data_IF_733042528450
#
_entry.id   IF_733042528450
#
_cell.length_a   1.000
_cell.length_b   1.000
_cell.length_c   1.000
_cell.angle_alpha   90.00
_cell.angle_beta   90.00
_cell.angle_gamma   90.00
#
_symmetry.space_group_name_H-M   'P 1'
#
loop_
_entity.id
_entity.type
_entity.pdbx_description
1 polymer ?
#
# COMPACT_ATOMS: atom_id res chain seq x y z
N UNK A 1 15.15 -23.49 1.05
CA UNK A 1 14.04 -24.06 2.08
C UNK A 1 14.86 -22.90 3.33
N UNK A 2 15.21 -22.60 4.10
CA UNK A 2 16.10 -21.58 5.21
C UNK A 2 15.64 -20.47 4.45
N UNK A 3 15.94 -19.88 3.76
CA UNK A 3 15.78 -18.56 3.44
C UNK A 3 14.37 -18.37 3.14
N UNK A 4 13.69 -18.90 2.45
CA UNK A 4 12.25 -19.18 2.63
C UNK A 4 11.28 -18.90 4.11
N UNK A 5 11.98 -19.40 4.41
CA UNK A 5 11.12 -19.85 5.95
C UNK A 5 11.33 -18.24 6.53
N UNK A 6 13.05 -17.76 6.22
CA UNK A 6 13.30 -16.59 7.27
C UNK A 6 12.73 -15.61 6.60
N UNK A 7 12.29 -15.26 5.04
CA UNK A 7 11.41 -14.51 4.16
C UNK A 7 9.50 -14.39 4.51
N UNK A 8 9.97 -15.48 4.68
CA UNK A 8 7.96 -15.91 5.20
C UNK A 8 7.74 -15.19 6.79
N UNK A 9 8.60 -15.60 7.54
CA UNK A 9 8.70 -14.80 9.33
C UNK A 9 8.68 -13.79 9.13
N UNK A 10 9.67 -12.59 8.66
CA UNK A 10 9.92 -11.33 8.63
C UNK A 10 8.94 -10.61 7.81
N UNK A 11 8.23 -11.34 6.77
CA UNK A 11 7.40 -11.01 5.68
C UNK A 11 6.16 -10.97 6.88
N UNK A 12 5.55 -11.43 7.71
CA UNK A 12 4.76 -11.67 8.19
C UNK A 12 4.95 -10.25 9.40
N UNK A 13 6.00 -10.76 10.32
CA UNK A 13 5.77 -9.42 11.25
C UNK A 13 6.05 -8.20 10.56
N UNK A 14 6.14 -7.66 9.36
CA UNK A 14 6.12 -6.69 8.74
C UNK A 14 4.90 -6.34 8.46
N UNK A 15 4.57 -7.36 7.73
CA UNK A 15 2.89 -6.85 7.17
C UNK A 15 1.97 -6.90 7.78
N UNK A 16 1.95 -7.96 9.49
CA UNK A 16 1.05 -7.68 10.34
C UNK A 16 1.64 -6.56 11.21
N UNK A 17 2.34 -5.72 11.36
CA UNK A 17 2.83 -4.56 12.58
C UNK A 17 2.27 -3.60 11.88
N UNK A 18 1.24 -2.70 12.16
CA UNK A 18 1.05 -1.08 12.11
C UNK A 18 2.23 -0.15 11.39
N UNK A 19 2.10 0.26 10.59
CA UNK A 19 3.10 0.65 10.02
C UNK A 19 4.53 0.91 10.15
N UNK A 20 5.05 -0.60 10.04
CA UNK A 20 6.38 -1.13 9.64
C UNK A 20 5.78 -0.97 8.01
N UNK A 21 7.10 -0.36 7.47
CA UNK A 21 6.96 -0.88 5.77
C UNK A 21 7.89 -1.62 5.40
N UNK A 22 8.31 -2.28 4.42
CA UNK A 22 9.22 -3.09 3.58
C UNK A 22 10.42 -2.33 3.88
N UNK A 23 10.08 -0.82 3.37
CA UNK A 23 11.51 0.57 3.22
C UNK A 23 12.11 0.80 4.45
N UNK A 24 11.29 0.32 5.65
CA UNK A 24 12.39 0.44 6.70
C UNK A 24 13.25 -0.60 6.95
N UNK A 25 12.86 -1.66 6.81
CA UNK A 25 14.56 -3.07 6.58
C UNK A 25 14.75 -2.96 5.60
N UNK A 26 15.05 -2.24 4.43
CA UNK A 26 15.81 -2.24 3.35
C UNK A 26 17.23 -2.29 4.24
N UNK A 27 17.42 -1.50 5.12
CA UNK A 27 18.62 -1.23 5.95
C UNK A 27 19.00 -2.73 6.74
N UNK A 28 18.57 -3.93 6.55
CA UNK A 28 19.10 -5.26 7.06
C UNK A 28 19.59 -6.02 5.88
N UNK A 29 20.90 -5.99 6.15
CA UNK A 29 21.66 -6.32 5.29
C UNK A 29 21.40 -8.52 5.17
N UNK A 30 20.47 -8.74 4.16
CA UNK A 30 19.79 -10.21 4.14
C UNK A 30 20.09 -10.62 2.84
N UNK A 31 20.21 -11.82 2.90
CA UNK A 31 20.02 -12.25 1.17
C UNK A 31 19.09 -11.66 0.64
N UNK A 32 19.10 -11.83 -0.98
CA UNK A 32 18.39 -11.16 -1.87
C UNK A 32 17.33 -12.33 -1.89
N UNK A 33 17.47 -13.54 -1.58
CA UNK A 33 15.99 -14.15 -1.73
C UNK A 33 15.03 -14.29 -0.47
N UNK A 34 15.91 -14.10 0.67
CA UNK A 34 15.23 -13.87 2.04
C UNK A 34 14.31 -12.49 2.03
N UNK A 35 15.19 -11.05 1.77
CA UNK A 35 14.41 -9.86 1.13
C UNK A 35 13.04 -9.92 0.31
N UNK A 36 13.43 -10.58 -0.65
CA UNK A 36 12.09 -10.89 -2.06
C UNK A 36 10.83 -11.41 -1.52
N UNK A 37 11.32 -12.86 -0.58
CA UNK A 37 10.28 -13.29 -0.22
C UNK A 37 9.55 -12.45 1.36
N UNK A 38 10.55 -11.47 2.13
CA UNK A 38 9.80 -10.74 3.40
C UNK A 38 9.10 -9.67 2.33
N UNK A 39 9.57 -9.22 1.62
CA UNK A 39 8.55 -7.87 1.19
C UNK A 39 7.50 -8.26 0.39
N UNK A 40 7.35 -9.62 -0.67
CA UNK A 40 6.53 -10.41 -1.05
C UNK A 40 5.52 -10.37 0.07
N UNK A 41 5.86 -11.70 1.33
CA UNK A 41 4.82 -11.71 2.29
C UNK A 41 4.18 -10.52 2.93
N UNK A 42 4.97 -9.27 3.08
CA UNK A 42 4.62 -8.23 3.75
C UNK A 42 3.05 -7.49 3.05
N UNK A 43 3.64 -7.38 1.11
CA UNK A 43 2.25 -7.30 0.08
C UNK A 43 0.41 -7.72 0.64
N UNK A 44 0.61 -9.33 0.81
CA UNK A 44 -0.40 -10.41 1.16
C UNK A 44 -0.95 -9.64 2.80
N UNK A 45 -0.19 -8.75 3.28
CA UNK A 45 -0.10 -8.78 4.80
C UNK A 45 -0.58 -7.63 5.53
N UNK A 46 0.23 -6.74 4.78
CA UNK A 46 -0.18 -5.27 4.85
C UNK A 46 -1.41 -4.56 5.13
N UNK A 47 -1.95 -4.98 4.47
CA UNK A 47 -3.67 -4.09 4.09
C UNK A 47 -4.46 -4.94 5.90
N UNK A 48 -3.72 -6.03 6.03
CA UNK A 48 -5.02 -6.54 7.29
C UNK A 48 -4.63 -5.71 9.00
N UNK A 49 -3.62 -5.00 9.06
CA UNK A 49 -3.62 -3.80 10.15
C UNK A 49 -4.41 -2.79 10.21
N UNK A 50 -4.23 -2.04 8.84
CA UNK A 50 -5.13 -0.85 8.02
C UNK A 50 -6.47 -0.95 8.16
N UNK A 51 -6.95 -2.15 7.52
CA UNK A 51 -8.15 -2.68 7.87
C UNK A 51 -8.92 -2.77 9.33
N UNK A 52 -8.07 -2.84 9.93
CA UNK A 52 -8.58 -3.30 11.39
C UNK A 52 -8.37 -1.84 12.86
N UNK A 53 -7.45 -1.28 12.56
CA UNK A 53 -7.37 -0.44 13.13
C UNK A 53 -7.76 1.25 12.95
N UNK A 54 -7.97 1.18 11.98
CA UNK A 54 -8.89 1.88 10.99
C UNK A 54 -9.85 2.67 10.99
N UNK A 55 -10.49 2.02 11.84
CA UNK A 55 -12.17 1.44 11.81
C UNK A 55 -12.56 2.78 12.67
N UNK A 56 -13.73 3.72 12.58
CA UNK A 56 -13.88 4.17 13.11
C UNK A 56 -15.94 3.98 13.29
N UNK A 57 -16.02 4.21 14.43
CA UNK A 57 -17.83 3.83 14.34
C UNK A 57 -18.68 5.11 13.72
N UNK A 58 -18.95 4.68 12.58
CA UNK A 58 -19.51 5.35 11.57
C UNK A 58 -20.96 4.22 10.91
N UNK A 59 -21.58 4.76 10.73
CA UNK A 59 -22.66 4.19 9.52
C UNK A 59 -21.83 3.99 8.40
N UNK A 60 -22.71 3.00 7.53
CA UNK A 60 -21.74 2.12 6.01
C UNK A 60 -21.64 2.97 4.96
N UNK A 61 -22.71 3.70 4.97
CA UNK A 61 -23.23 5.17 4.29
C UNK A 61 -22.32 5.99 4.44
N UNK A 62 -21.49 6.19 5.13
CA UNK A 62 -20.85 7.60 5.49
C UNK A 62 -19.49 7.10 4.30
N UNK A 63 -19.49 8.93 3.63
CA UNK A 63 -18.52 8.31 2.33
C UNK A 63 -17.24 8.48 2.62
N UNK A 64 -16.60 8.49 3.75
CA UNK A 64 -14.89 9.02 4.01
C UNK A 64 -14.56 7.31 4.76
N UNK A 65 -15.89 6.60 5.09
CA UNK A 65 -15.03 4.98 5.26
C UNK A 65 -14.38 4.18 3.58
N UNK A 66 -13.60 4.01 4.83
CA UNK A 66 -12.72 3.11 3.37
C UNK A 66 -13.73 1.42 2.83
N UNK A 67 -13.40 0.99 1.91
CA UNK A 67 -14.18 -0.53 1.36
C UNK A 67 -13.75 -1.46 2.38
N UNK A 68 -12.35 -1.07 2.75
CA UNK A 68 -11.87 -2.26 4.01
C UNK A 68 -12.70 -1.84 4.85
N UNK A 69 -12.78 -1.14 5.75
CA UNK A 69 -13.42 -0.47 6.99
C UNK A 69 -15.09 -1.09 6.68
N UNK A 70 -15.62 -0.53 5.45
CA UNK A 70 -17.28 -1.43 5.62
C UNK A 70 -17.31 -2.82 5.74
N UNK A 71 -16.35 -3.37 5.13
CA UNK A 71 -16.06 -5.12 5.20
C UNK A 71 -16.47 -5.09 6.69
N UNK A 72 -15.74 -4.78 7.50
CA UNK A 72 -14.54 -5.31 8.66
C UNK A 72 -16.16 -4.35 9.47
N UNK A 73 -16.70 -3.84 9.23
CA UNK A 73 -18.33 -3.08 10.05
C UNK A 73 -19.03 -4.27 10.10
N UNK A 74 -19.52 -5.22 8.74
CA UNK A 74 -19.88 -5.93 8.49
C UNK A 74 -20.21 -7.21 8.76
N UNK A 75 -19.12 -7.23 9.84
CA UNK A 75 -18.28 -8.73 10.30
C UNK A 75 -17.96 -9.57 9.17
N UNK A 76 -17.33 -9.35 7.89
CA UNK A 76 -16.84 -9.95 6.86
C UNK A 76 -15.45 -9.24 7.04
N UNK A 77 -14.54 -9.27 8.36
CA UNK A 77 -12.88 -9.92 8.36
C UNK A 77 -12.59 -10.95 8.10
N UNK A 78 -13.07 -11.98 8.35
CA UNK A 78 -12.33 -13.47 7.76
C UNK A 78 -12.52 -13.45 6.03
N UNK A 79 -13.55 -13.13 5.87
CA UNK A 79 -13.55 -12.81 3.76
C UNK A 79 -12.82 -11.50 3.37
N UNK A 80 -12.05 -10.87 4.25
CA UNK A 80 -11.93 -9.52 3.60
C UNK A 80 -10.36 -10.06 4.16
N UNK A 81 -9.52 -11.36 4.50
CA UNK A 81 -8.01 -11.48 4.92
C UNK A 81 -8.23 -12.59 3.67
N UNK A 82 -9.07 -13.39 3.44
CA UNK A 82 -8.98 -14.54 2.36
C UNK A 82 -9.17 -13.77 1.26
N UNK A 83 -9.87 -12.49 0.75
CA UNK A 83 -9.39 -11.87 -0.24
C UNK A 83 -8.41 -11.01 -0.71
N UNK A 84 -7.54 -10.46 0.59
CA UNK A 84 -6.32 -10.07 0.43
C UNK A 84 -5.21 -11.17 -0.28
N UNK A 85 -5.21 -12.46 0.52
CA UNK A 85 -4.05 -13.09 0.27
C UNK A 85 -4.81 -14.13 -1.07
N UNK A 86 -5.62 -14.14 -1.42
CA UNK A 86 -6.01 -14.88 -2.49
C UNK A 86 -5.75 -13.99 -4.09
N UNK A 87 -5.83 -12.62 -3.59
CA UNK A 87 -5.61 -11.34 -4.95
C UNK A 87 -4.68 -11.29 -4.71
N UNK A 88 -3.65 -11.58 -4.03
CA UNK A 88 -2.03 -11.20 -3.86
C UNK A 88 -1.36 -12.29 -4.81
N UNK A 89 -2.02 -13.64 -4.57
CA UNK A 89 -1.60 -14.54 -4.90
C UNK A 89 -1.59 -14.85 -6.55
N UNK A 90 -2.91 -14.72 -7.09
CA UNK A 90 -2.91 -14.34 -7.77
C UNK A 90 -2.42 -13.45 -8.90
N UNK A 91 -2.48 -12.65 -8.18
CA UNK A 91 -1.68 -11.49 -8.96
C UNK A 91 0.09 -11.88 -9.08
N UNK A 92 0.52 -12.70 -8.52
CA UNK A 92 2.18 -13.47 -9.00
C UNK A 92 2.09 -14.46 -9.84
N UNK A 93 1.40 -14.95 -9.87
CA UNK A 93 0.75 -15.86 -10.99
C UNK A 93 0.34 -15.10 -12.45
N UNK A 94 -0.56 -14.13 -12.68
CA UNK A 94 -0.38 -13.20 -13.54
C UNK A 94 0.74 -12.04 -13.89
N UNK A 95 1.63 -11.92 -13.41
CA UNK A 95 2.76 -11.22 -13.14
C UNK A 95 3.69 -11.66 -13.98
N UNK A 96 3.56 -12.90 -13.39
CA UNK A 96 4.90 -14.39 -13.97
C UNK A 96 3.73 -14.59 -15.59
N UNK A 97 2.69 -14.77 -15.59
CA UNK A 97 2.47 -15.02 -17.16
C UNK A 97 2.41 -13.10 -18.02
N UNK A 98 2.03 -12.21 -17.36
CA UNK A 98 2.36 -11.14 -18.05
C UNK A 98 4.13 -10.61 -18.28
N UNK A 99 4.99 -11.37 -17.74
CA UNK A 99 6.42 -11.15 -18.01
C UNK A 99 6.57 -10.78 -19.37
N UNK A 100 6.61 -11.67 -20.14
CA UNK A 100 7.12 -11.87 -21.59
C UNK A 100 6.91 -10.31 -22.77
N UNK A 101 5.51 -9.79 -21.89
CA UNK A 101 4.98 -8.76 -22.38
C UNK A 101 5.64 -7.42 -21.54
N UNK A 102 6.11 -7.53 -20.37
CA UNK A 102 6.80 -6.28 -19.78
C UNK A 102 7.76 -6.52 -19.86
N UNK A 103 8.71 -7.72 -20.36
CA UNK A 103 10.28 -7.64 -21.07
C UNK A 103 10.15 -6.46 -22.02
N UNK A 104 9.05 -6.39 -23.12
CA UNK A 104 9.03 -5.48 -24.26
C UNK A 104 8.85 -4.28 -24.44
N UNK A 105 7.96 -4.09 -22.98
CA UNK A 105 7.65 -2.52 -22.68
C UNK A 105 8.40 -2.08 -21.89
N UNK A 106 8.86 -2.58 -21.10
CA UNK A 106 9.56 -1.69 -19.84
C UNK A 106 10.80 -1.10 -20.22
N UNK A 107 12.12 -1.99 -21.52
CA UNK A 107 12.81 -0.85 -21.98
C UNK A 107 12.56 0.81 -23.07
N UNK A 108 11.11 0.58 -23.55
CA UNK A 108 10.56 1.48 -23.80
C UNK A 108 10.10 2.80 -23.11
N UNK A 109 10.41 2.44 -22.20
CA UNK A 109 10.00 3.75 -20.40
C UNK A 109 11.28 4.80 -20.76
N UNK A 110 11.04 5.70 -21.05
CA UNK A 110 11.53 7.37 -20.62
C UNK A 110 11.28 7.90 -19.42
N UNK A 111 12.60 9.12 -19.05
CA UNK A 111 11.77 9.75 -17.81
C UNK A 111 10.79 10.58 -18.50
N UNK A 112 10.57 11.53 -19.65
CA UNK A 112 9.71 12.27 -20.55
C UNK A 112 8.61 11.51 -20.30
N UNK A 113 8.23 10.43 -20.48
CA UNK A 113 6.72 9.45 -20.82
C UNK A 113 6.58 9.80 -19.24
N UNK A 114 7.17 9.60 -18.17
CA UNK A 114 6.83 9.59 -17.02
C UNK A 114 6.32 10.73 -16.33
N UNK A 115 6.99 12.04 -16.58
CA UNK A 115 6.47 13.28 -16.60
C UNK A 115 5.33 13.55 -17.05
N UNK A 116 5.13 13.31 -18.57
CA UNK A 116 3.57 13.63 -19.04
C UNK A 116 2.35 13.22 -18.08
N UNK A 117 2.70 11.48 -17.72
CA UNK A 117 1.66 10.98 -16.99
C UNK A 117 1.54 11.20 -15.50
N UNK A 118 2.55 11.73 -14.59
CA UNK A 118 2.56 11.96 -13.64
C UNK A 118 1.23 13.94 -14.06
N UNK A 119 1.83 15.06 -14.92
CA UNK A 119 0.87 15.49 -15.14
C UNK A 119 -0.57 15.68 -15.50
N UNK A 120 -0.42 14.59 -16.71
CA UNK A 120 -2.22 14.22 -16.50
C UNK A 120 -2.84 13.22 -15.90
N UNK A 121 -2.31 12.88 -14.92
CA UNK A 121 -2.71 11.77 -13.38
C UNK A 121 -3.11 13.27 -12.56
N UNK A 122 -2.32 14.31 -12.17
CA UNK A 122 -2.63 15.48 -10.92
C UNK A 122 -4.06 15.49 -11.59
N UNK A 123 -3.95 16.25 -13.12
CA UNK A 123 -5.11 16.87 -13.51
C UNK A 123 -6.51 15.78 -13.43
N UNK A 124 -6.07 14.37 -13.96
CA UNK A 124 -7.77 13.64 -13.43
C UNK A 124 -7.53 13.56 -11.87
N UNK A 125 -6.67 13.36 -11.00
CA UNK A 125 -6.73 13.23 -9.75
C UNK A 125 -8.09 14.44 -9.17
N UNK A 126 -7.64 15.78 -9.62
CA UNK A 126 -8.37 16.89 -9.28
C UNK A 126 -9.71 17.21 -9.66
N UNK A 127 -9.34 16.91 -11.32
CA UNK A 127 -10.97 16.93 -12.02
C UNK A 127 -12.07 15.99 -11.50
N UNK A 128 -11.74 14.65 -10.95
CA UNK A 128 -12.27 13.61 -10.98
C UNK A 128 -13.08 14.03 -9.23
N UNK A 129 -12.54 15.08 -8.40
CA UNK A 129 -13.32 14.83 -7.17
C UNK A 129 -14.24 16.12 -7.61
N UNK A 130 -15.34 15.71 -6.64
CA UNK A 130 -16.43 16.62 -6.65
C UNK A 130 -16.39 17.95 -6.41
N UNK A 131 -15.88 18.57 -5.60
CA UNK A 131 -15.70 20.12 -5.56
C UNK A 131 -13.31 19.92 -5.70
N UNK A 132 -13.26 20.57 -7.04
CA UNK A 132 -12.53 20.89 -7.64
C UNK A 132 -11.34 21.46 -7.21
N UNK A 133 -11.96 22.68 -6.48
CA UNK A 133 -11.19 23.89 -5.81
C UNK A 133 -10.31 23.04 -4.73
N UNK A 134 -11.35 22.50 -4.08
CA UNK A 134 -10.62 21.81 -2.31
C UNK A 134 -9.66 21.01 -2.57
N UNK A 135 -10.12 20.08 -3.91
CA UNK A 135 -9.14 19.11 -4.89
C UNK A 135 -7.51 19.46 -4.97
N UNK A 136 -7.87 20.81 -5.73
CA UNK A 136 -6.54 21.41 -6.20
C UNK A 136 -5.60 22.18 -4.90
N UNK A 137 -6.72 22.74 -3.94
CA UNK A 137 -5.93 22.95 -2.79
C UNK A 137 -5.29 22.03 -1.78
N UNK A 138 -5.87 21.18 -1.35
CA UNK A 138 -5.28 19.79 -1.04
C UNK A 138 -4.06 19.18 -1.56
N UNK A 139 -4.44 19.12 -3.07
CA UNK A 139 -3.05 19.01 -3.64
C UNK A 139 -2.22 19.82 -3.48
N UNK A 140 -1.87 20.89 -3.91
CA UNK A 140 -0.99 21.74 -3.74
C UNK A 140 -0.23 22.31 -2.30
N UNK A 141 -1.01 21.98 -1.26
CA UNK A 141 -0.92 21.72 0.15
C UNK A 141 0.18 20.74 0.50
N UNK A 142 -0.26 19.54 0.13
CA UNK A 142 0.53 18.29 -0.02
C UNK A 142 1.91 18.30 -0.71
N UNK A 143 1.70 19.32 -2.04
CA UNK A 143 2.64 19.03 -3.19
C UNK A 143 4.11 20.06 -2.39
N UNK A 144 3.33 21.30 -1.57
CA UNK A 144 4.23 22.00 -0.94
C UNK A 144 5.15 21.51 0.37
N UNK A 145 4.14 20.46 0.62
CA UNK A 145 5.17 19.95 2.37
C UNK A 145 5.83 18.84 1.72
N UNK A 146 5.60 18.08 0.25
CA UNK A 146 6.84 16.97 -0.05
C UNK A 146 7.51 18.45 -0.41
N UNK A 147 7.29 18.79 -1.48
CA UNK A 147 8.56 20.20 -1.66
C UNK A 147 9.84 20.48 -0.65
N UNK A 148 9.34 21.05 0.73
CA UNK A 148 10.11 21.24 1.45
C UNK A 148 10.48 20.09 2.21
N UNK A 149 9.59 19.00 2.65
CA UNK A 149 10.22 17.76 2.97
C UNK A 149 11.48 17.68 2.43
N UNK A 150 11.49 16.85 1.43
CA UNK A 150 12.34 16.29 0.24
C UNK A 150 13.89 16.89 0.48
N UNK A 151 13.56 18.08 1.07
CA UNK A 151 15.24 19.25 0.98
C UNK A 151 15.42 19.50 2.71
N UNK A 152 14.91 18.62 3.59
CA UNK A 152 15.22 18.62 4.66
C UNK A 152 16.33 17.60 5.67
N UNK A 153 17.06 17.21 6.11
CA UNK A 153 17.96 16.66 6.20
C UNK A 153 17.75 15.76 6.83
N UNK A 154 16.81 15.06 6.30
CA UNK A 154 15.75 13.68 7.12
C UNK A 154 16.41 12.53 6.32
N UNK A 155 16.28 11.13 6.61
CA UNK A 155 16.81 9.76 6.60
C UNK A 155 15.91 9.35 5.42
N UNK A 156 14.86 9.32 6.08
CA UNK A 156 13.48 8.66 5.21
C UNK A 156 12.58 9.75 5.05
N UNK A 157 12.11 10.46 4.44
CA UNK A 157 11.07 11.31 4.14
C UNK A 157 10.07 10.34 4.26
N UNK A 158 9.65 9.66 3.10
CA UNK A 158 8.51 8.65 2.86
C UNK A 158 7.42 8.40 4.82
N UNK A 159 8.46 8.17 5.39
CA UNK A 159 8.22 7.16 6.80
C UNK A 159 7.19 8.74 7.70
N UNK A 160 7.69 9.77 7.68
CA UNK A 160 7.01 10.81 8.30
C UNK A 160 5.91 11.62 7.62
N UNK A 161 5.98 11.30 6.42
CA UNK A 161 4.62 12.27 5.11
C UNK A 161 3.54 11.02 5.54
N UNK A 162 3.68 9.60 5.19
CA UNK A 162 2.60 8.55 4.84
C UNK A 162 1.88 8.61 5.73
N UNK A 163 2.72 8.30 7.23
CA UNK A 163 2.47 8.35 8.50
C UNK A 163 1.04 9.34 8.96
N UNK A 164 2.07 10.39 8.75
CA UNK A 164 0.97 11.48 8.79
C UNK A 164 -0.67 11.61 7.99
N UNK A 165 -0.04 11.65 6.77
CA UNK A 165 -0.97 12.22 5.48
C UNK A 165 -2.47 10.81 5.82
N UNK A 166 -1.82 9.73 5.66
CA UNK A 166 -2.65 8.49 5.88
C UNK A 166 -3.16 7.30 7.50
N UNK A 167 -2.18 7.02 8.14
CA UNK A 167 -2.65 6.51 9.15
C UNK A 167 -3.03 7.73 10.22
N UNK A 168 -1.97 8.53 10.71
CA UNK A 168 -2.41 8.87 11.94
C UNK A 168 -4.04 9.51 12.21
N UNK A 169 -4.45 10.38 10.90
CA UNK A 169 -5.93 10.68 10.97
C UNK A 169 -6.82 9.60 11.07
N UNK A 170 -6.48 8.47 10.61
CA UNK A 170 -7.58 7.58 10.87
C UNK A 170 -7.31 6.75 12.01
N UNK A 171 -6.42 6.52 12.62
CA UNK A 171 -5.64 5.73 13.82
C UNK A 171 -6.51 6.92 15.39
N UNK A 172 -6.43 8.43 14.90
CA UNK A 172 -7.02 9.37 16.07
C UNK A 172 -8.47 8.71 15.67
N UNK A 173 -9.05 9.03 14.64
CA UNK A 173 -10.41 8.78 14.45
C UNK A 173 -11.03 7.88 15.29
N UNK A 174 -10.74 6.21 15.01
CA UNK A 174 -11.13 4.98 15.22
C UNK A 174 -10.67 5.45 16.89
N UNK A 175 -9.77 5.81 17.51
CA UNK A 175 -9.57 6.19 18.85
C UNK A 175 -11.00 6.83 19.39
N UNK A 176 -10.99 7.78 18.53
CA UNK A 176 -12.24 9.19 19.41
C UNK A 176 -12.97 8.28 19.45
N UNK A 177 -13.54 7.80 18.19
CA UNK A 177 -14.85 6.67 17.43
C UNK A 177 -14.64 5.74 17.61
N UNK A 178 -14.75 4.89 18.54
CA UNK A 178 -14.07 3.48 18.69
C UNK A 178 -15.73 2.41 18.09
N UNK A 179 -15.44 1.69 17.08
CA UNK A 179 -16.73 0.86 16.51
C UNK A 179 -17.43 0.41 17.76
N UNK A 180 -18.74 0.28 18.15
CA UNK A 180 -19.22 -0.30 18.92
C UNK A 180 -19.76 -1.79 19.23
N UNK A 181 -19.38 -2.43 18.24
CA UNK A 181 -19.46 -4.00 18.29
C UNK A 181 -18.75 -4.17 16.64
N UNK A 182 -17.94 -5.05 16.68
CA UNK A 182 -17.34 -5.91 15.19
C UNK A 182 -17.11 -7.52 15.72
N UNK A 183 -18.12 -8.13 15.05
CA UNK A 183 -17.95 -9.78 15.08
C UNK A 183 -16.80 -9.89 14.24
N UNK A 184 -15.53 -10.57 15.16
CA UNK A 184 -14.72 -11.35 14.32
C UNK A 184 -15.03 -12.83 14.04
N UNK A 185 -15.39 -13.30 12.91
CA UNK A 185 -15.68 -14.33 12.73
C UNK A 185 -14.63 -14.58 11.45
N UNK A 186 -14.62 -16.17 11.74
CA UNK A 186 -13.62 -16.71 10.26
C UNK A 186 -14.73 -17.14 9.11
N UNK A 187 -14.42 -16.57 8.11
CA UNK A 187 -16.03 -16.26 7.19
C UNK A 187 -15.01 -17.17 5.44
N UNK A 188 -15.84 -17.92 4.70
CA UNK A 188 -15.05 -18.56 3.45
C UNK A 188 -15.04 -17.62 2.50
N UNK A 189 -14.13 -16.89 1.39
CA UNK A 189 -14.62 -16.18 0.73
C UNK A 189 -15.45 -16.82 -0.75
N UNK A 190 -16.55 -15.54 -0.42
CA UNK A 190 -18.22 -16.01 -1.26
C UNK A 190 -17.84 -15.39 -2.35
N UNK A 191 -16.89 -14.62 -3.27
CA UNK A 191 -16.68 -14.14 -4.50
C UNK A 191 -15.91 -15.52 -5.48
N UNK A 192 -17.20 -15.22 -6.64
CA UNK A 192 -16.92 -16.61 -7.45
C UNK A 192 -15.48 -16.32 -8.03
N UNK A 193 -14.45 -17.73 -8.03
CA UNK A 193 -13.32 -17.84 -8.60
C UNK A 193 -13.10 -16.65 -10.54
N UNK A 194 -14.26 -17.12 -11.27
CA UNK A 194 -14.11 -16.01 -12.29
C UNK A 194 -14.37 -14.50 -12.12
N UNK A 195 -14.99 -13.83 -11.31
CA UNK A 195 -14.80 -12.44 -10.53
C UNK A 195 -13.50 -12.11 -10.04
N UNK A 196 -12.99 -12.68 -9.16
CA UNK A 196 -11.87 -12.96 -8.30
C UNK A 196 -10.46 -12.67 -9.32
N UNK A 197 -10.61 -13.55 -10.39
CA UNK A 197 -9.42 -13.47 -11.44
C UNK A 197 -9.72 -11.94 -12.60
N UNK A 198 -11.13 -11.95 -13.04
CA UNK A 198 -11.04 -10.67 -13.52
C UNK A 198 -10.38 -9.63 -13.16
N UNK A 199 -11.35 -9.45 -11.85
CA UNK A 199 -10.44 -7.87 -11.41
C UNK A 199 -9.23 -8.16 -10.23
N UNK A 200 -8.17 -9.56 -10.44
CA UNK A 200 -6.59 -9.71 -10.39
C UNK A 200 -6.12 -9.60 -12.00
N UNK A 201 -6.65 -9.23 -12.77
CA UNK A 201 -6.12 -9.38 -14.01
C UNK A 201 -5.97 -8.05 -14.14
N UNK A 202 -7.26 -7.23 -13.83
CA UNK A 202 -7.31 -5.87 -13.98
C UNK A 202 -6.33 -4.92 -13.23
N UNK A 203 -6.20 -5.63 -11.79
CA UNK A 203 -5.34 -4.89 -11.31
C UNK A 203 -3.76 -5.10 -11.76
N UNK A 204 -3.64 -6.08 -12.11
CA UNK A 204 -2.15 -6.49 -12.62
C UNK A 204 -1.61 -6.25 -13.79
N UNK A 205 -2.44 -5.96 -14.57
CA UNK A 205 -2.13 -5.63 -15.68
C UNK A 205 -2.04 -4.06 -15.76
N UNK A 206 -2.72 -3.20 -15.04
CA UNK A 206 -2.56 -1.72 -14.92
C UNK A 206 -1.77 -1.53 -14.08
N UNK A 207 -1.09 -2.32 -12.93
CA UNK A 207 -0.19 -1.82 -12.21
C UNK A 207 1.00 -2.48 -13.12
N UNK A 208 1.31 -3.44 -14.55
CA UNK A 208 2.19 -4.02 -15.06
C UNK A 208 2.57 -2.35 -15.85
N UNK A 209 1.94 -2.21 -16.77
CA UNK A 209 1.88 -0.16 -17.18
C UNK A 209 2.85 0.83 -16.22
N UNK A 210 1.97 1.00 -14.94
CA UNK A 210 2.61 2.26 -14.05
C UNK A 210 3.21 1.47 -13.07
N UNK A 211 4.09 0.57 -12.95
CA UNK A 211 5.00 0.56 -12.25
C UNK A 211 6.31 1.05 -13.07
N UNK A 212 6.64 0.96 -14.50
CA UNK A 212 7.36 1.73 -14.79
C UNK A 212 6.99 3.49 -14.44
N UNK A 213 6.07 3.89 -14.17
CA UNK A 213 5.14 5.45 -13.97
C UNK A 213 6.41 5.64 -12.83
N UNK A 214 6.58 6.83 -12.80
CA UNK A 214 6.71 7.49 -11.54
C UNK A 214 5.57 8.17 -10.00
N UNK A 215 5.41 7.83 -9.31
CA UNK A 215 4.29 8.11 -8.04
C UNK A 215 2.92 7.26 -8.11
N UNK A 216 3.08 6.61 -9.26
CA UNK A 216 1.55 5.39 -9.65
C UNK A 216 1.72 4.59 -7.80
N UNK A 217 0.33 4.59 -7.47
CA UNK A 217 0.26 4.44 -5.96
C UNK A 217 -1.34 3.56 -6.29
N UNK A 218 -1.21 1.82 -5.67
CA UNK A 218 -2.62 0.99 -5.80
C UNK A 218 -3.66 1.90 -5.09
N UNK A 219 -3.72 3.14 -4.79
CA UNK A 219 -4.67 3.86 -4.11
C UNK A 219 -5.09 4.65 -5.58
N UNK A 220 -4.06 5.44 -6.53
CA UNK A 220 -4.63 5.89 -8.02
C UNK A 220 -5.18 4.77 -8.77
N UNK A 221 -4.56 3.50 -8.74
CA UNK A 221 -5.30 2.63 -9.17
C UNK A 221 -6.06 1.81 -9.25
N UNK A 222 -6.58 2.02 -7.91
CA UNK A 222 -8.38 1.43 -7.39
C UNK A 222 -9.09 2.79 -7.55
N UNK A 223 -9.11 4.04 -7.69
CA UNK A 223 -9.61 5.30 -8.16
C UNK A 223 -9.97 4.85 -9.60
N UNK A 224 -9.32 4.83 -10.56
CA UNK A 224 -9.33 4.23 -11.98
C UNK A 224 -10.29 3.19 -11.94
N UNK A 225 -9.56 2.08 -11.30
CA UNK A 225 -11.00 0.70 -10.91
C UNK A 225 -11.42 1.26 -11.04
N UNK A 226 -12.28 2.28 -9.78
CA UNK A 226 -13.70 1.91 -9.09
C UNK A 226 -14.98 2.76 -9.83
N UNK A 227 -14.52 3.23 -11.01
CA UNK A 227 -15.56 2.89 -12.02
C UNK A 227 -15.68 1.90 -12.82
N UNK A 228 -15.47 0.81 -12.66
CA UNK A 228 -15.33 -0.37 -13.55
C UNK A 228 -15.69 -1.99 -12.21
N UNK A 229 -15.61 -1.12 -10.94
CA UNK A 229 -16.35 -1.76 -9.74
C UNK A 229 -17.75 -1.60 -9.23
N UNK A 230 -18.23 -3.16 -8.75
CA UNK A 230 -19.94 -2.78 -7.92
C UNK A 230 -19.68 -2.97 -6.90
N UNK A 231 -19.00 -4.07 -6.16
CA UNK A 231 -18.63 -3.57 -4.90
C UNK A 231 -17.50 -3.31 -4.16
N UNK A 232 -17.82 -3.48 -2.65
CA UNK A 232 -16.14 -3.51 -1.79
C UNK A 232 -15.07 -4.54 -1.95
N UNK A 233 -15.66 -5.58 -2.45
CA UNK A 233 -14.87 -6.68 -2.51
C UNK A 233 -14.13 -6.56 -4.22
N UNK A 234 -14.90 -6.24 -5.24
CA UNK A 234 -14.28 -5.74 -6.38
C UNK A 234 -13.01 -4.80 -6.15
N UNK A 235 -13.26 -3.79 -5.67
CA UNK A 235 -12.64 -2.77 -5.34
C UNK A 235 -11.39 -2.78 -4.68
N UNK A 236 -11.24 -4.04 -3.76
CA UNK A 236 -10.47 -4.30 -2.49
C UNK A 236 -9.10 -5.44 -3.20
N UNK A 237 -9.98 -6.33 -4.29
CA UNK A 237 -9.35 -7.38 -5.44
C UNK A 237 -8.13 -6.15 -6.08
N UNK A 238 -8.83 -5.48 -6.69
CA UNK A 238 -7.93 -4.48 -7.84
C UNK A 238 -6.58 -4.26 -6.67
N UNK A 239 -7.02 -3.33 -5.60
CA UNK A 239 -6.36 -2.84 -5.08
C UNK A 239 -5.16 -3.80 -4.23
N UNK A 240 -5.34 -5.13 -4.19
CA UNK A 240 -4.60 -6.31 -3.09
C UNK A 240 -3.57 -6.61 -4.49
N UNK A 241 -4.53 -6.86 -5.39
CA UNK A 241 -3.57 -7.34 -6.69
C UNK A 241 -2.59 -6.25 -7.15
N UNK A 242 -3.14 -5.39 -6.96
CA UNK A 242 -2.15 -4.29 -7.67
C UNK A 242 -0.92 -3.90 -6.32
N UNK A 243 -0.84 -3.46 -5.08
CA UNK A 243 0.15 -3.79 -4.48
C UNK A 243 0.84 -4.84 -4.70
N UNK A 244 0.42 -6.24 -5.01
CA UNK A 244 1.55 -7.31 -4.87
C UNK A 244 2.05 -7.57 -6.41
N UNK A 245 1.43 -7.03 -7.51
CA UNK A 245 2.05 -6.93 -8.63
C UNK A 245 2.90 -5.88 -8.74
N UNK A 246 2.33 -4.59 -8.06
CA UNK A 246 3.65 -3.74 -8.02
C UNK A 246 5.11 -4.17 -7.77
N UNK A 247 4.80 -4.52 -6.53
CA UNK A 247 6.27 -5.26 -5.71
C UNK A 247 6.89 -6.36 -6.71
N UNK A 248 6.11 -7.55 -7.39
CA UNK A 248 6.74 -8.11 -8.43
C UNK A 248 7.10 -7.21 -9.78
N UNK A 249 6.51 -6.67 -9.92
CA UNK A 249 7.25 -6.28 -11.70
C UNK A 249 7.93 -4.97 -11.27
N UNK A 250 8.42 -4.64 -9.87
CA UNK A 250 9.26 -4.04 -9.71
C UNK A 250 10.91 -4.75 -9.40
N UNK A 251 10.97 -6.12 -9.17
CA UNK A 251 11.91 -7.15 -9.15
C UNK A 251 12.27 -7.08 -10.68
N UNK A 252 11.27 -7.21 -11.72
CA UNK A 252 11.42 -7.46 -13.20
C UNK A 252 11.74 -6.07 -13.46
N UNK A 253 11.79 -4.90 -13.28
CA UNK A 253 12.17 -3.57 -13.52
C UNK A 253 13.66 -3.41 -13.40
N UNK A 254 13.74 -4.06 -12.08
CA UNK A 254 15.46 -3.98 -11.12
C UNK A 254 15.94 -4.55 -11.88
N UNK A 255 15.80 -5.78 -12.87
CA UNK A 255 16.33 -6.81 -13.71
C UNK A 255 17.03 -6.24 -15.03
N UNK A 256 15.82 -5.63 -15.24
CA UNK A 256 15.59 -5.27 -16.87
C UNK A 256 16.30 -3.80 -16.86
N UNK A 257 16.32 -2.75 -16.14
CA UNK A 257 16.71 -1.59 -16.25
C UNK A 257 17.07 -0.98 -14.84
N UNK A 258 17.59 -1.50 -14.29
CA UNK A 258 18.80 -1.44 -13.10
C UNK A 258 18.02 0.18 -12.45
N UNK A 259 16.30 0.44 -12.34
CA UNK A 259 15.93 1.60 -11.93
C UNK A 259 15.13 0.66 -10.53
N UNK A 260 15.21 1.27 -9.42
CA UNK A 260 14.64 0.60 -8.03
C UNK A 260 13.11 1.46 -7.55
N UNK A 261 12.29 0.62 -7.48
CA UNK A 261 10.98 1.54 -7.51
C UNK A 261 10.17 1.42 -5.99
N UNK A 262 11.00 0.73 -5.04
CA UNK A 262 10.59 0.48 -3.41
C UNK A 262 11.69 0.24 -2.95
N UNK A 263 11.67 0.59 -1.41
CA UNK A 263 12.73 0.34 -0.62
C UNK A 263 13.73 -1.13 -0.78
N UNK A 264 12.78 -2.45 -0.92
CA UNK A 264 13.13 -3.56 -0.86
C UNK A 264 14.20 -3.90 -2.24
N UNK A 265 14.08 -3.07 -3.38
CA UNK A 265 14.44 -3.11 -4.30
C UNK A 265 16.08 -2.42 -3.80
N UNK A 266 15.82 -1.55 -3.68
CA UNK A 266 17.21 -0.62 -3.27
C UNK A 266 17.95 -1.94 -2.18
N UNK A 267 17.59 -2.02 -1.24
CA UNK A 267 18.00 -3.04 -0.61
C UNK A 267 18.78 -4.56 -1.14
N UNK A 268 17.87 -5.08 -2.30
CA UNK A 268 18.16 -6.10 -3.42
C UNK A 268 19.65 -5.92 -4.00
N UNK A 269 19.25 -3.95 -4.16
CA UNK A 269 21.18 -3.82 -5.66
C UNK A 269 21.08 -4.27 -6.53
N UNK A 270 21.44 -5.18 -7.20
CA UNK A 270 21.78 -5.67 -8.19
C UNK A 270 21.21 -7.15 -8.48
N UNK A 271 20.44 -7.22 -9.61
CA UNK A 271 19.91 -8.58 -9.63
C UNK A 271 19.92 -9.46 -11.09
N UNK A 272 19.96 -10.44 -11.70
CA UNK A 272 19.83 -10.86 -12.95
C UNK A 272 18.92 -11.12 -13.36
N UNK A 273 18.72 -11.07 -14.34
CA UNK A 273 16.99 -11.89 -15.39
C UNK A 273 17.10 -12.83 -15.30
N UNK A 274 18.82 -13.94 -15.54
CA UNK A 274 18.72 -15.55 -15.06
C UNK A 274 18.16 -15.90 -13.57
N UNK A 275 18.34 -15.08 -12.57
CA UNK A 275 17.50 -15.14 -10.92
C UNK A 275 16.18 -14.85 -10.67
N UNK A 276 15.76 -14.47 -11.74
CA UNK A 276 14.36 -14.29 -11.75
C UNK A 276 13.32 -15.48 -11.65
N UNK A 277 13.53 -16.46 -12.53
CA UNK A 277 12.70 -17.51 -12.44
C UNK A 277 12.59 -18.33 -10.87
N UNK A 278 13.75 -18.34 -10.38
CA UNK A 278 14.18 -18.73 -9.11
C UNK A 278 13.77 -18.01 -7.80
N UNK A 279 13.35 -16.76 -7.84
CA UNK A 279 13.09 -15.69 -7.02
C UNK A 279 11.46 -15.99 -7.57
N UNK A 280 11.03 -15.91 -8.48
CA UNK A 280 9.50 -15.86 -8.48
C UNK A 280 8.72 -17.49 -8.02
N UNK A 281 9.84 -18.76 -8.59
CA UNK A 281 9.41 -19.86 -7.68
C UNK A 281 9.22 -20.11 -5.88
N UNK A 282 10.44 -19.04 -5.55
CA UNK A 282 10.20 -18.83 -4.28
C UNK A 282 8.89 -18.27 -3.68
N UNK A 283 8.27 -16.80 -4.73
CA UNK A 283 7.40 -16.33 -4.11
C UNK A 283 5.88 -17.22 -4.94
N UNK A 284 6.19 -17.98 -5.24
CA UNK A 284 4.91 -18.92 -5.47
C UNK A 284 4.12 -19.59 -4.30
N UNK A 285 5.95 -20.30 -4.13
CA UNK A 285 5.83 -21.11 -2.61
C UNK A 285 5.59 -20.35 -1.52
N UNK A 286 6.43 -19.69 -1.14
CA UNK A 286 6.00 -18.59 0.10
C UNK A 286 4.71 -18.09 -0.33
N UNK A 287 4.00 -17.69 -1.24
CA UNK A 287 2.32 -17.54 -1.46
C UNK A 287 1.44 -18.25 -1.16
N UNK A 288 1.84 -20.34 -1.09
CA UNK A 288 0.81 -21.15 -1.31
C UNK A 288 0.61 -21.18 0.67
N UNK A 289 2.23 -20.74 0.96
CA UNK A 289 2.08 -20.95 2.82
C UNK A 289 1.39 -19.91 3.07
N UNK A 290 1.55 -18.83 2.67
CA UNK A 290 0.96 -17.48 3.44
C UNK A 290 -0.61 -17.88 3.64
N UNK A 291 -0.87 -18.04 2.28
CA UNK A 291 -2.75 -17.96 2.01
C UNK A 291 -3.47 -19.52 2.83
N UNK A 292 -2.62 -19.99 3.28
CA UNK A 292 -3.25 -21.13 4.47
C UNK A 292 -2.90 -20.65 5.92
N UNK A 293 -1.83 -19.69 6.24
CA UNK A 293 -1.69 -19.41 7.22
C UNK A 293 -2.02 -17.91 7.96
N UNK A 294 -1.86 -17.04 6.88
CA UNK A 294 -2.59 -15.64 7.35
C UNK A 294 -4.15 -15.33 7.88
N UNK A 295 -5.17 -16.12 7.24
CA UNK A 295 -6.28 -15.71 7.45
C UNK A 295 -6.17 -16.29 9.09
N UNK A 296 -5.40 -17.56 9.63
CA UNK A 296 -5.69 -17.92 11.06
C UNK A 296 -5.10 -16.84 12.15
N UNK A 297 -3.95 -16.13 11.06
CA UNK A 297 -2.78 -15.18 12.34
C UNK A 297 -3.82 -13.89 12.53
N UNK A 298 -4.55 -13.37 10.95
CA UNK A 298 -5.05 -12.27 11.20
C UNK A 298 -6.37 -12.43 11.94
N UNK A 299 -7.32 -13.40 12.27
CA UNK A 299 -8.19 -13.85 13.05
C UNK A 299 -7.60 -13.47 14.97
N UNK A 300 -6.60 -14.31 14.66
CA UNK A 300 -5.96 -14.10 16.23
C UNK A 300 -5.74 -12.98 16.49
N UNK A 301 -4.95 -12.12 15.79
CA UNK A 301 -4.37 -10.49 15.93
C UNK A 301 -5.67 -10.13 16.17
N UNK A 302 -7.04 -9.74 15.26
CA UNK A 302 -7.90 -9.22 15.44
C UNK A 302 -8.66 -9.06 17.03
N UNK A 303 -9.38 -10.57 17.12
CA UNK A 303 -9.10 -11.10 18.81
C UNK A 303 -9.00 -10.26 19.92
N UNK A 304 -7.06 -10.16 19.60
CA UNK A 304 -6.59 -9.86 20.57
C UNK A 304 -6.70 -8.38 20.36
N UNK A 305 -6.46 -7.60 19.19
CA UNK A 305 -6.96 -6.01 18.99
C UNK A 305 -7.84 -5.46 19.89
N UNK A 306 -9.09 -6.71 19.25
CA UNK A 306 -10.72 -5.96 20.27
C UNK A 306 -10.92 -6.28 21.41
N UNK A 307 -10.13 -6.66 22.09
CA UNK A 307 -10.33 -7.03 23.40
C UNK A 307 -10.51 -5.55 24.39
N UNK A 308 -8.94 -5.09 23.78
CA UNK A 308 -8.44 -3.40 24.02
C UNK A 308 -8.22 -2.68 23.01
N UNK A 309 -9.73 -2.65 22.32
CA UNK A 309 -9.11 -1.70 20.79
C UNK A 309 -8.54 -0.31 21.56
N UNK A 310 -8.84 0.62 21.67
CA UNK A 310 -8.53 1.72 22.09
C UNK A 310 -7.09 2.07 22.56
N UNK A 311 -6.68 1.12 23.59
CA UNK A 311 -5.32 0.79 23.90
C UNK A 311 -4.65 0.18 22.87
N UNK A 312 -4.80 -1.18 22.19
CA UNK A 312 -4.06 -1.07 21.11
C UNK A 312 -3.89 0.00 20.27
N UNK A 313 -4.78 0.41 19.79
CA UNK A 313 -4.47 2.45 18.73
C UNK A 313 -3.71 3.19 19.33
N UNK A 314 -3.49 3.10 20.50
CA UNK A 314 -2.74 4.32 21.57
C UNK A 314 -1.26 3.55 21.37
N UNK A 315 -1.15 2.08 21.69
CA UNK A 315 -0.19 1.50 21.47
C UNK A 315 0.84 1.75 20.29
N UNK A 316 -0.16 1.48 19.14
CA UNK A 316 0.37 2.45 17.60
C UNK A 316 0.50 3.16 17.31
N UNK A 317 -0.04 4.39 17.75
CA UNK A 317 0.13 5.74 17.70
C UNK A 317 1.59 6.30 18.19
N UNK A 318 1.54 5.33 19.93
CA UNK A 318 2.93 5.22 20.52
C UNK A 318 4.02 5.10 19.29
N UNK A 319 3.88 4.06 18.95
CA UNK A 319 5.01 3.18 18.23
C UNK A 319 5.63 4.09 16.87
N UNK A 320 4.28 4.49 16.21
CA UNK A 320 4.68 5.04 15.57
C UNK A 320 5.58 6.68 15.45
N UNK A 321 5.40 7.17 16.66
CA UNK A 321 6.03 8.46 16.64
C UNK A 321 7.42 8.22 17.10
N UNK A 322 7.67 7.13 17.83
CA UNK A 322 8.55 6.42 18.13
C UNK A 322 9.99 5.98 17.17
N UNK A 323 9.12 5.33 15.93
CA UNK A 323 9.68 4.85 14.89
C UNK A 323 9.77 5.98 13.92
N UNK A 324 8.83 7.40 13.92
CA UNK A 324 9.63 8.08 13.51
C UNK A 324 10.74 9.56 14.01
N UNK A 325 10.63 9.00 15.00
CA UNK A 325 12.39 9.89 15.63
C UNK A 325 13.29 9.28 15.57
N UNK A 326 12.98 7.51 15.69
CA UNK A 326 14.37 6.87 15.37
C UNK A 326 15.17 6.93 13.97
N UNK A 327 13.85 6.87 13.20
CA UNK A 327 14.51 7.23 11.31
C UNK A 327 14.74 8.46 11.37
N UNK A 328 14.05 9.71 11.89
CA UNK A 328 14.21 10.88 11.35
C UNK A 328 14.46 12.28 12.38
N UNK A 329 14.73 11.31 13.57
CA UNK A 329 14.91 12.72 14.49
C UNK A 329 13.54 13.46 14.82
N UNK A 330 13.70 14.84 15.51
CA UNK A 330 12.96 16.18 15.60
C UNK A 330 12.38 16.13 14.71
N UNK A 331 13.18 16.68 13.68
CA UNK A 331 12.32 16.84 12.60
C UNK A 331 11.51 16.65 11.56
N UNK A 332 11.69 15.06 11.71
CA UNK A 332 10.37 13.90 11.21
C UNK A 332 9.70 13.91 11.84
N UNK A 333 9.50 13.94 13.68
CA UNK A 333 8.53 14.26 14.21
C UNK A 333 7.81 15.68 13.97
N UNK A 334 8.02 16.75 13.37
CA UNK A 334 7.58 17.98 12.90
C UNK A 334 7.34 17.95 11.54
N UNK A 335 7.30 16.90 10.77
CA UNK A 335 6.96 16.74 9.34
C UNK A 335 5.70 15.60 9.84
N UNK A 336 5.86 14.72 9.94
CA UNK A 336 4.88 13.73 10.59
C UNK A 336 3.54 14.67 11.09
N UNK A 337 3.62 15.66 12.16
CA UNK A 337 2.82 16.23 12.95
C UNK A 337 2.21 16.93 11.89
N UNK A 338 2.93 17.93 10.65
CA UNK A 338 2.44 18.83 9.83
C UNK A 338 1.45 18.44 8.79
N UNK A 339 1.95 16.67 8.52
CA UNK A 339 1.26 15.42 7.66
C UNK A 339 0.07 14.94 8.35
N UNK A 340 0.26 15.29 9.40
CA UNK A 340 -1.34 14.97 10.03
C UNK A 340 -2.16 15.44 10.20
N UNK A 341 -1.48 17.18 10.37
CA UNK A 341 -2.67 18.01 10.48
C UNK A 341 -4.02 18.30 9.12
N UNK A 342 -3.14 18.42 8.62
CA UNK A 342 -3.08 18.13 6.36
C UNK A 342 -3.88 16.89 6.17
N UNK A 343 -3.38 15.53 6.97
CA UNK A 343 -4.28 14.46 6.79
C UNK A 343 -5.51 14.54 7.07
N UNK A 344 -6.22 15.71 8.16
CA UNK A 344 -7.71 15.07 8.49
C UNK A 344 -8.33 16.58 7.20
N UNK A 345 -7.84 17.14 6.77
CA UNK A 345 -8.20 17.59 5.92
C UNK A 345 -9.33 17.15 4.72
N UNK A 346 -8.76 16.20 3.81
CA UNK A 346 -9.56 15.85 2.63
C UNK A 346 -11.02 15.00 3.21
N UNK A 347 -10.99 13.99 3.87
CA UNK A 347 -12.36 13.71 4.94
C UNK A 347 -13.39 14.92 4.88
N UNK A 348 -12.83 15.92 5.84
CA UNK A 348 -13.58 16.69 6.19
C UNK A 348 -14.29 17.45 4.95
N UNK A 349 -13.13 17.51 4.36
CA UNK A 349 -13.88 18.58 2.81
C UNK A 349 -14.58 17.32 1.81
N UNK A 350 -15.10 16.14 2.40
CA UNK A 350 -15.30 15.07 1.32
C UNK A 350 -14.55 15.11 -0.30
N UNK A 351 -13.38 15.12 -0.47
CA UNK A 351 -12.44 15.25 -1.04
C UNK A 351 -11.43 13.83 -0.62
N UNK A 352 -11.22 12.77 -2.17
CA UNK A 352 -10.81 11.46 -1.93
C UNK A 352 -9.24 11.75 -0.87
N UNK A 353 -8.64 10.71 -0.47
CA UNK A 353 -7.30 11.18 0.64
C UNK A 353 -6.27 10.80 -0.75
N UNK A 354 -6.53 10.26 -1.89
CA UNK A 354 -5.36 10.28 -3.18
C UNK A 354 -4.94 11.58 -3.78
N UNK A 355 -5.50 12.85 -3.14
CA UNK A 355 -5.39 14.26 -4.00
C UNK A 355 -4.12 14.76 -2.89
N UNK A 356 -4.04 13.82 -1.96
CA UNK A 356 -2.72 13.83 -1.05
C UNK A 356 -1.27 13.60 -1.79
N UNK A 357 -1.52 12.49 -2.92
CA UNK A 357 -0.32 12.40 -3.44
C UNK A 357 0.15 13.46 -4.17
N UNK A 358 -0.65 14.58 -4.57
CA UNK A 358 0.44 15.96 -4.63
C UNK A 358 1.87 15.77 -3.76
N UNK A 359 1.92 15.12 -2.70
CA UNK A 359 3.66 15.32 -1.89
C UNK A 359 4.08 14.44 -2.70
N UNK A 360 4.11 13.89 -3.81
CA UNK A 360 5.16 12.73 -4.61
C UNK A 360 5.11 14.07 -6.14
N UNK A 361 3.86 14.22 -6.24
CA UNK A 361 3.89 14.22 -7.64
C UNK A 361 4.45 16.08 -8.10
N UNK A 362 3.94 16.69 -7.35
CA UNK A 362 4.07 18.26 -7.15
C UNK A 362 6.02 18.97 -7.27
N UNK A 363 6.20 18.09 -6.65
CA UNK A 363 8.00 18.03 -6.53
C UNK A 363 8.83 17.48 -7.61
N UNK A 364 7.90 16.50 -8.40
CA UNK A 364 8.57 15.92 -9.42
C UNK A 364 8.54 16.90 -10.67
N UNK A 365 7.03 17.60 -10.74
CA UNK A 365 6.41 18.05 -11.43
C UNK A 365 7.18 19.46 -11.57
N UNK A 366 8.10 20.37 -10.32
CA UNK A 366 8.54 21.88 -10.06
C UNK A 366 9.68 21.30 -9.92
N UNK A 367 10.64 20.24 -9.81
CA UNK A 367 12.14 19.84 -10.40
C UNK A 367 12.00 19.79 -11.37
N UNK A 368 11.12 19.51 -12.78
CA UNK A 368 11.47 19.15 -14.25
C UNK A 368 11.73 20.75 -14.86
N UNK A 369 10.99 21.52 -14.06
CA UNK A 369 10.86 23.21 -14.41
C UNK A 369 11.81 24.09 -13.90
N UNK A 370 12.28 23.76 -13.05
CA UNK A 370 13.50 25.06 -12.06
C UNK A 370 15.10 23.77 -13.00
#
# INVERSE_FOLDING_TARGET
MKELIEGILLGTLTGLTPGLHVNSLSRLSLPIPVLFVMGLVHTFLDSIPSALFGVPDADDTVPSLLPSHRMVIRGKFGELVRLSVSASMLAVMLSILAMPIYFLVAPLYTFKIGIVFVFLLSIFLITFQRNKIRALLIFVLAGVLGFVTFQLPIKDPFYPLFTGLFALPLLIEAYRNPPSKVEIRDSELKIPLKRLLKFSAFGTLFVALASLLPTLTAGQASLLGSKFTESDEDFLTIVYSTNTAAYSFSLANLALTGKTRNGVMVAIGDVSVMELPYLYLLALSAGMIVVVLAPRLAILMAKVAFKSYKQAILAIIIFLFILGYIYNGVIGIGVMMSAMFLGFLAPEWRVARVTYMGVLMFPILVETII
#
